data_IF_259718815511
#
_entry.id   IF_259718815511
#
_cell.length_a   1.000
_cell.length_b   1.000
_cell.length_c   1.000
_cell.angle_alpha   90.00
_cell.angle_beta   90.00
_cell.angle_gamma   90.00
#
_symmetry.space_group_name_H-M   'P 1'
#
loop_
_entity.id
_entity.type
_entity.pdbx_description
1 polymer ?
#
# COMPACT_ATOMS: atom_id res chain seq x y z
N UNK A 1 13.23 -20.97 -14.13
CA UNK A 1 11.73 -19.77 -13.49
C UNK A 1 11.00 -20.04 -14.35
N UNK A 2 9.15 -20.13 -13.78
CA UNK A 2 8.63 -20.95 -14.45
C UNK A 2 8.06 -20.64 -15.72
N UNK A 3 8.13 -19.26 -15.99
CA UNK A 3 7.75 -18.52 -17.40
C UNK A 3 8.92 -19.14 -17.95
N UNK A 4 10.85 -18.74 -17.93
CA UNK A 4 11.24 -18.50 -19.02
C UNK A 4 10.65 -20.41 -19.50
N UNK A 5 11.07 -21.53 -18.83
CA UNK A 5 10.98 -23.31 -18.76
C UNK A 5 9.58 -23.12 -19.67
N UNK A 6 8.60 -22.46 -19.74
CA UNK A 6 7.63 -22.47 -20.69
C UNK A 6 7.33 -21.21 -22.04
N UNK A 7 8.56 -20.85 -22.13
CA UNK A 7 8.61 -19.72 -23.05
C UNK A 7 7.83 -18.85 -23.31
N UNK A 8 7.22 -18.59 -22.35
CA UNK A 8 6.03 -17.03 -22.25
C UNK A 8 7.04 -15.60 -21.76
N UNK A 9 5.99 -14.97 -21.79
CA UNK A 9 7.06 -13.27 -21.46
C UNK A 9 6.64 -13.54 -19.87
N UNK A 10 7.39 -12.69 -19.33
CA UNK A 10 7.04 -12.60 -17.33
C UNK A 10 5.99 -11.79 -17.44
N UNK A 11 4.40 -11.82 -16.50
CA UNK A 11 3.71 -11.22 -16.65
C UNK A 11 3.99 -10.08 -15.57
N UNK A 12 3.12 -8.68 -16.15
CA UNK A 12 3.24 -7.61 -15.36
C UNK A 12 2.92 -7.64 -13.56
N UNK A 13 3.16 -7.54 -13.10
CA UNK A 13 3.28 -7.79 -11.34
C UNK A 13 2.61 -6.37 -10.96
N UNK A 14 1.03 -6.88 -10.74
CA UNK A 14 0.51 -5.12 -10.08
C UNK A 14 -0.27 -5.64 -8.80
N UNK A 15 -0.08 -4.34 -7.82
CA UNK A 15 -0.41 -4.52 -6.61
C UNK A 15 -1.55 -3.27 -6.32
N UNK A 16 -2.49 -3.18 -5.61
CA UNK A 16 -3.90 -1.95 -4.92
C UNK A 16 -3.95 -2.08 -3.33
N UNK A 17 -2.73 -1.39 -2.72
CA UNK A 17 -2.72 -1.11 -1.81
C UNK A 17 -3.81 -0.36 -1.48
N UNK A 18 -4.31 -0.47 -0.30
CA UNK A 18 -5.24 1.12 0.34
C UNK A 18 -4.33 2.19 0.36
N UNK A 19 -4.77 3.20 0.44
CA UNK A 19 -3.72 4.62 -0.01
C UNK A 19 -4.69 5.71 0.93
N UNK A 20 -4.20 6.30 2.07
CA UNK A 20 -4.60 7.70 2.56
C UNK A 20 -3.36 8.50 2.80
N UNK A 21 -3.38 9.57 1.94
CA UNK A 21 -2.58 10.66 2.20
C UNK A 21 -2.38 11.73 2.06
N UNK A 22 -2.05 12.87 2.99
CA UNK A 22 -2.35 14.07 3.88
C UNK A 22 -0.83 14.83 3.53
N UNK A 23 -0.83 16.17 4.18
CA UNK A 23 -0.34 16.51 4.14
C UNK A 23 0.78 16.47 5.96
N UNK A 24 0.18 16.01 6.61
CA UNK A 24 0.49 15.92 7.82
C UNK A 24 0.40 13.96 8.13
N UNK A 25 0.60 13.60 8.49
CA UNK A 25 1.02 11.42 8.96
C UNK A 25 -0.22 11.65 10.13
N UNK A 26 -0.83 12.47 11.02
CA UNK A 26 -1.77 12.22 11.79
C UNK A 26 -3.00 12.66 11.12
N UNK A 27 -3.05 13.05 9.95
CA UNK A 27 -4.97 13.59 9.27
C UNK A 27 -3.79 12.34 7.97
N UNK A 28 -3.36 11.52 7.79
CA UNK A 28 -3.58 10.79 6.76
C UNK A 28 -4.25 9.14 7.19
N UNK A 29 -3.38 9.24 9.14
CA UNK A 29 -3.40 8.13 9.66
C UNK A 29 -5.40 8.29 10.19
N UNK A 30 -5.44 9.56 10.77
CA UNK A 30 -7.19 9.72 10.47
C UNK A 30 -8.17 9.17 9.30
N UNK A 31 -7.52 9.17 8.38
CA UNK A 31 -8.17 8.84 7.27
C UNK A 31 -8.56 7.19 7.09
N UNK A 32 -7.77 6.45 8.02
CA UNK A 32 -7.37 5.21 7.99
C UNK A 32 -7.83 3.90 9.02
N UNK A 33 -8.80 3.18 8.65
CA UNK A 33 -9.34 2.15 9.60
C UNK A 33 -8.33 0.78 9.80
N UNK A 34 -7.42 1.29 10.69
CA UNK A 34 -6.44 0.79 11.22
C UNK A 34 -7.02 -0.96 12.12
N UNK A 35 -8.00 -0.65 12.70
CA UNK A 35 -8.47 -1.59 12.83
C UNK A 35 -9.27 -2.59 12.14
N UNK A 36 -9.81 -2.25 11.27
CA UNK A 36 -10.36 -2.55 10.09
C UNK A 36 -9.65 -3.53 9.49
N UNK A 37 -8.64 -2.73 9.09
CA UNK A 37 -7.74 -3.14 8.57
C UNK A 37 -6.82 -4.44 9.00
N UNK A 38 -6.88 -4.42 10.48
CA UNK A 38 -6.21 -5.89 11.07
C UNK A 38 -7.20 -6.78 11.35
N UNK A 39 -8.48 -6.47 11.50
CA UNK A 39 -9.22 -7.69 12.00
C UNK A 39 -9.77 -8.19 10.31
N UNK A 40 -9.67 -7.56 9.34
CA UNK A 40 -9.23 -8.02 7.88
C UNK A 40 -8.23 -9.14 7.80
N UNK A 41 -7.09 -8.92 8.17
CA UNK A 41 -5.97 -9.75 7.92
C UNK A 41 -6.18 -10.62 9.03
N UNK A 42 -6.68 -10.77 9.97
CA UNK A 42 -6.79 -12.05 11.14
C UNK A 42 -7.63 -12.81 10.65
N UNK A 43 -8.92 -12.32 9.46
CA UNK A 43 -9.73 -12.74 9.51
C UNK A 43 -9.97 -14.39 8.12
N UNK A 44 -8.85 -12.93 6.89
CA UNK A 44 -9.01 -13.31 5.94
C UNK A 44 -7.36 -13.41 5.13
N UNK A 45 -6.67 -12.60 5.85
CA UNK A 45 -5.17 -13.00 5.73
C UNK A 45 -4.56 -14.57 6.03
N UNK A 46 -4.92 -15.76 5.48
CA UNK A 46 -4.33 -16.98 5.76
C UNK A 46 -3.36 -17.46 5.14
N UNK A 47 -3.05 -16.60 4.31
CA UNK A 47 -1.85 -16.54 3.58
C UNK A 47 -0.56 -15.54 4.19
N UNK A 48 -1.48 -15.07 4.33
CA UNK A 48 0.10 -14.07 5.31
C UNK A 48 1.15 -14.64 6.92
N UNK A 49 2.51 -14.30 6.45
CA UNK A 49 3.40 -14.74 7.78
C UNK A 49 2.83 -13.78 8.41
N UNK A 50 2.29 -14.20 9.26
CA UNK A 50 2.16 -13.77 10.55
C UNK A 50 3.24 -13.40 12.12
N UNK A 51 3.74 -12.55 12.72
CA UNK A 51 4.61 -12.38 13.43
C UNK A 51 4.14 -13.47 14.64
N UNK A 52 5.34 -13.49 15.61
CA UNK A 52 5.71 -14.56 16.14
C UNK A 52 4.64 -14.56 17.35
N UNK A 53 3.88 -13.50 17.50
CA UNK A 53 2.40 -13.51 18.50
C UNK A 53 1.38 -14.79 17.69
N UNK A 54 1.52 -14.62 16.16
CA UNK A 54 0.38 -15.71 15.79
C UNK A 54 -0.87 -14.40 15.45
N UNK A 55 -0.51 -13.24 15.44
CA UNK A 55 -1.88 -12.25 15.44
C UNK A 55 -1.43 -11.15 14.98
N UNK A 56 -1.99 -9.91 13.95
CA UNK A 56 -1.86 -9.01 13.62
C UNK A 56 -1.92 -7.82 14.60
N UNK A 57 -1.48 -7.23 15.32
CA UNK A 57 -1.78 -6.08 16.14
C UNK A 57 -1.12 -4.96 16.38
N UNK A 58 -1.08 -4.38 14.80
CA UNK A 58 -0.47 -3.15 14.59
C UNK A 58 -0.14 -2.77 13.27
N UNK A 59 -0.07 -1.38 12.74
CA UNK A 59 0.00 -1.37 11.53
C UNK A 59 1.20 -1.71 10.90
N UNK A 60 2.08 -2.00 11.50
CA UNK A 60 3.56 -2.30 11.59
C UNK A 60 3.57 -4.15 10.94
N UNK A 61 2.48 -5.25 11.59
CA UNK A 61 2.42 -6.63 11.70
C UNK A 61 2.04 -6.40 10.57
N UNK A 62 1.04 -5.20 9.39
CA UNK A 62 0.53 -5.10 8.08
C UNK A 62 1.41 -4.65 7.16
N UNK A 63 2.36 -4.47 7.69
CA UNK A 63 3.21 -3.38 6.36
C UNK A 63 3.34 -3.99 4.95
N UNK A 64 3.22 -2.85 4.06
CA UNK A 64 3.16 -3.66 2.91
C UNK A 64 1.62 -3.81 2.40
N UNK A 65 0.51 -3.77 3.17
CA UNK A 65 -0.75 -4.36 2.89
C UNK A 65 -1.66 -2.94 3.06
N UNK A 66 -0.89 -1.69 3.08
CA UNK A 66 -1.61 -0.37 3.03
C UNK A 66 -0.17 0.44 3.16
N UNK A 67 -0.54 1.86 2.08
CA UNK A 67 -0.06 3.04 2.37
C UNK A 67 -0.84 4.13 3.32
N UNK A 68 -0.43 5.00 4.21
CA UNK A 68 -0.20 5.84 4.69
C UNK A 68 0.70 6.73 5.32
N UNK A 69 0.51 8.13 4.92
CA UNK A 69 1.42 9.39 5.21
C UNK A 69 1.63 10.16 4.56
N UNK A 70 3.02 11.05 4.83
CA UNK A 70 2.95 12.45 3.72
C UNK A 70 3.09 11.81 2.44
N UNK A 71 3.20 12.86 1.41
CA UNK A 71 3.73 12.65 0.04
C UNK A 71 5.31 11.78 0.13
N UNK A 72 6.02 12.82 1.29
CA UNK A 72 7.55 11.76 0.77
C UNK A 72 7.31 10.61 1.55
N UNK A 73 6.52 9.74 2.74
CA UNK A 73 6.29 8.73 3.38
C UNK A 73 5.59 7.85 2.34
N UNK A 74 4.61 8.19 1.74
CA UNK A 74 3.87 7.89 0.43
C UNK A 74 4.72 7.48 -0.84
N UNK A 75 5.89 8.31 -1.05
CA UNK A 75 7.01 8.62 -2.05
C UNK A 75 7.48 6.75 -1.94
N UNK A 76 8.17 7.18 -0.60
CA UNK A 76 9.70 5.69 -0.30
C UNK A 76 8.75 4.14 0.42
N UNK A 77 7.26 4.56 0.70
CA UNK A 77 6.74 3.47 0.68
C UNK A 77 6.26 2.63 -0.72
N UNK A 78 6.14 3.70 -1.40
CA UNK A 78 6.00 3.33 -3.08
C UNK A 78 6.65 2.29 -3.75
N UNK A 79 8.37 3.05 -3.45
CA UNK A 79 9.94 2.62 -3.93
C UNK A 79 9.70 1.40 -3.18
N UNK A 80 9.13 0.67 -2.02
CA UNK A 80 9.40 -0.22 -1.51
C UNK A 80 8.86 -1.65 -2.37
N UNK A 81 7.49 -1.37 -2.71
CA UNK A 81 7.24 -1.85 -4.10
C UNK A 81 8.20 -2.40 -5.35
N UNK A 82 8.54 -1.13 -5.46
CA UNK A 82 9.89 -1.59 -7.29
C UNK A 82 11.07 -2.55 -6.78
N UNK A 83 11.14 -1.91 -5.77
CA UNK A 83 12.21 -2.97 -4.87
C UNK A 83 12.44 -4.21 -4.86
N UNK A 84 10.47 -4.96 -4.63
CA UNK A 84 10.42 -6.19 -4.47
C UNK A 84 10.00 -6.71 -5.95
N UNK A 85 10.21 -5.84 -7.27
CA UNK A 85 9.91 -6.49 -8.35
C UNK A 85 8.27 -6.26 -8.87
N UNK A 86 7.46 -4.98 -8.49
CA UNK A 86 6.37 -4.81 -8.85
C UNK A 86 6.79 -4.09 -9.83
N UNK A 87 5.82 -4.00 -10.81
CA UNK A 87 5.85 -3.71 -11.82
C UNK A 87 4.42 -2.38 -12.11
N UNK A 88 3.99 -2.48 -11.36
CA UNK A 88 2.50 -1.93 -11.49
C UNK A 88 1.79 -1.53 -10.20
N UNK A 89 1.57 -0.06 -9.41
CA UNK A 89 0.66 0.22 -8.51
C UNK A 89 -0.50 0.84 -8.70
N UNK A 90 -1.73 0.40 -8.16
CA UNK A 90 -2.70 1.48 -8.25
C UNK A 90 -3.04 1.84 -6.82
N UNK A 91 -3.20 3.32 -7.11
CA UNK A 91 -3.46 4.11 -5.47
C UNK A 91 -4.74 3.67 -4.82
N UNK A 92 -5.17 2.77 -3.76
CA UNK A 92 -6.88 2.78 -3.69
C UNK A 92 -7.02 3.73 -2.96
N UNK A 93 -7.82 4.92 -3.07
CA UNK A 93 -8.24 5.89 -2.13
C UNK A 93 -9.31 5.63 -1.56
N UNK A 94 -10.31 4.22 -1.42
CA UNK A 94 -11.39 3.77 -0.95
C UNK A 94 -11.45 4.18 0.56
N UNK A 95 -10.15 4.33 1.41
CA UNK A 95 -10.62 4.38 3.00
C UNK A 95 -10.72 6.26 3.56
N UNK A 96 -10.66 6.82 2.26
CA UNK A 96 -10.63 8.61 3.03
C UNK A 96 -11.49 9.20 1.30
N UNK A 97 -12.87 9.22 1.32
CA UNK A 97 -13.58 9.38 0.42
C UNK A 97 -13.88 10.78 0.67
N UNK A 98 -13.96 11.48 1.16
CA UNK A 98 -14.25 12.82 2.26
C UNK A 98 -13.08 13.77 1.48
N UNK A 99 -11.74 12.58 1.69
CA UNK A 99 -10.74 13.43 0.87
C UNK A 99 -9.97 13.23 -0.37
N UNK A 100 -10.97 12.45 -1.17
CA UNK A 100 -10.76 11.84 -2.71
C UNK A 100 -9.81 12.83 -3.48
N UNK A 101 -10.76 13.83 -3.85
CA UNK A 101 -9.91 14.95 -4.59
C UNK A 101 -8.59 15.75 -4.01
N UNK A 102 -8.39 15.77 -3.10
CA UNK A 102 -7.30 16.49 -2.48
C UNK A 102 -6.55 15.60 -2.41
N UNK A 103 -6.31 14.08 -2.54
CA UNK A 103 -5.71 13.10 -2.39
C UNK A 103 -4.95 12.78 -3.91
N UNK A 104 -5.91 12.88 -4.48
CA UNK A 104 -5.60 12.66 -6.11
C UNK A 104 -4.40 13.72 -6.17
N UNK A 105 -5.04 15.41 -6.08
CA UNK A 105 -3.84 16.42 -6.19
C UNK A 105 -2.82 15.99 -5.74
N UNK A 106 -2.57 15.47 -4.32
CA UNK A 106 -1.63 15.73 -3.56
C UNK A 106 -0.43 14.28 -4.35
N UNK A 107 -1.43 13.11 -4.64
CA UNK A 107 -0.29 12.41 -5.77
C UNK A 107 0.40 12.70 -6.68
N UNK A 108 -0.76 13.89 -7.40
CA UNK A 108 -0.14 13.95 -9.02
C UNK A 108 0.63 15.11 -8.32
N UNK A 109 0.72 15.86 -7.90
CA UNK A 109 1.92 17.12 -7.56
C UNK A 109 3.00 16.56 -6.51
N UNK A 110 2.98 15.81 -6.05
CA UNK A 110 4.13 15.64 -5.12
C UNK A 110 4.54 14.13 -4.32
N UNK A 111 3.81 13.00 -5.11
CA UNK A 111 4.48 11.95 -5.19
C UNK A 111 4.75 11.14 -6.41
N UNK A 112 3.91 11.22 -7.72
CA UNK A 112 3.75 10.74 -9.18
C UNK A 112 5.26 11.19 -9.51
N UNK A 113 5.34 12.40 -9.38
CA UNK A 113 6.77 13.06 -10.09
C UNK A 113 8.23 12.13 -9.74
N UNK A 114 8.74 11.87 -8.65
CA UNK A 114 9.33 11.02 -8.13
C UNK A 114 9.74 10.01 -7.80
N UNK A 115 8.34 9.08 -8.68
CA UNK A 115 8.00 8.11 -8.67
C UNK A 115 8.80 7.12 -10.16
N UNK A 116 8.94 8.48 -11.60
CA UNK A 116 9.22 7.90 -12.65
C UNK A 116 10.80 7.76 -12.96
#
# INVERSE_FOLDING_TARGET
GLVAENGRPMPTVGVVPPTTIATTEAEAWAGTSVEGLLKWANDRGKWWVKPESGVFETAADIEGSLIAGTPDQVTEATAKFADVGVDHLVFDLRLSYDRWLPSIELLGKEVIPHLR
#
